data_IF_786581710708
#
_entry.id   IF_786581710708
#
_cell.length_a   1.000
_cell.length_b   1.000
_cell.length_c   1.000
_cell.angle_alpha   90.00
_cell.angle_beta   90.00
_cell.angle_gamma   90.00
#
_symmetry.space_group_name_H-M   'P 1'
#
loop_
_entity.id
_entity.type
_entity.pdbx_description
1 polymer ?
#
# COMPACT_ATOMS: atom_id res chain seq x y z
N UNK A 1 -12.28 -13.06 14.16
CA UNK A 1 -11.86 -12.10 13.95
C UNK A 1 -11.29 -12.31 12.44
N UNK A 2 -11.76 -11.09 11.37
CA UNK A 2 -10.82 -10.96 10.01
C UNK A 2 -9.91 -10.96 10.31
N UNK A 3 -9.17 -11.84 8.55
CA UNK A 3 -7.78 -11.57 8.36
C UNK A 3 -7.89 -10.85 6.86
N UNK A 4 -7.49 -9.86 6.55
CA UNK A 4 -7.34 -9.17 5.15
C UNK A 4 -6.36 -9.16 4.57
N UNK A 5 -6.08 -9.26 3.48
CA UNK A 5 -4.60 -9.21 2.88
C UNK A 5 -3.99 -7.34 2.74
N UNK A 6 -3.00 -7.26 3.62
CA UNK A 6 -2.67 -6.04 3.55
C UNK A 6 -1.85 -5.48 1.91
N UNK A 7 -2.70 -4.71 1.78
CA UNK A 7 -1.87 -4.31 0.49
C UNK A 7 -0.69 -2.88 0.12
N UNK A 8 0.01 -2.77 -0.63
CA UNK A 8 1.10 -2.42 -0.56
C UNK A 8 1.54 -1.40 -1.14
N UNK A 9 1.01 -0.10 -0.94
CA UNK A 9 0.94 1.30 -1.29
C UNK A 9 1.09 2.23 -0.59
N UNK A 10 0.63 3.27 -0.79
CA UNK A 10 0.21 4.66 0.03
C UNK A 10 -0.75 4.83 0.60
N UNK A 11 -1.19 5.51 1.60
CA UNK A 11 -2.38 5.78 2.03
C UNK A 11 -3.21 7.17 1.53
N UNK A 12 -3.91 6.86 1.24
CA UNK A 12 -4.84 7.59 0.30
C UNK A 12 -5.99 8.02 1.08
N UNK A 13 -6.97 9.32 1.21
CA UNK A 13 -7.89 9.27 1.98
C UNK A 13 -8.59 10.49 1.29
N UNK A 14 -9.86 10.22 1.34
CA UNK A 14 -10.71 11.22 0.34
C UNK A 14 -11.84 11.73 1.15
N UNK A 15 -12.15 12.75 0.80
CA UNK A 15 -13.41 13.05 1.68
C UNK A 15 -14.16 14.42 0.99
N UNK A 16 -15.40 14.30 1.00
CA UNK A 16 -16.43 15.48 0.87
C UNK A 16 -16.11 17.38 0.76
N UNK A 17 -15.79 17.69 -0.41
CA UNK A 17 -15.69 19.20 0.02
C UNK A 17 -16.86 19.77 -0.07
N UNK A 18 -17.11 21.11 0.64
CA UNK A 18 -18.20 21.79 0.94
C UNK A 18 -19.18 22.06 -0.52
N UNK A 19 -18.38 21.82 -1.63
CA UNK A 19 -18.96 22.01 -2.86
C UNK A 19 -19.49 20.59 -3.60
N UNK A 20 -21.12 20.20 -4.17
CA UNK A 20 -21.22 19.08 -4.88
C UNK A 20 -20.36 18.41 -5.79
N UNK A 21 -19.83 17.24 -5.59
CA UNK A 21 -19.18 16.60 -6.86
C UNK A 21 -17.41 16.62 -6.41
N UNK A 22 -17.69 17.84 -5.40
CA UNK A 22 -15.91 18.30 -5.18
C UNK A 22 -15.52 17.56 -3.81
N UNK A 23 -14.28 16.72 -4.28
CA UNK A 23 -13.61 16.33 -3.33
C UNK A 23 -12.35 16.92 -2.98
N UNK A 24 -12.10 16.37 -1.85
CA UNK A 24 -10.15 16.62 -1.14
C UNK A 24 -9.46 15.24 -0.75
N UNK A 25 -8.49 15.28 -1.47
CA UNK A 25 -7.68 14.37 -1.72
C UNK A 25 -6.28 14.50 -0.21
N UNK A 26 -5.88 13.63 0.27
CA UNK A 26 -5.02 13.74 1.35
C UNK A 26 -4.50 12.91 1.15
N UNK A 27 -2.68 12.35 0.99
CA UNK A 27 -1.93 11.99 1.67
C UNK A 27 -1.74 11.31 3.00
N UNK A 28 -1.30 10.62 4.14
CA UNK A 28 -0.61 10.37 4.89
C UNK A 28 -0.43 11.47 6.02
N UNK A 29 0.53 11.90 5.36
CA UNK A 29 1.17 13.35 5.55
C UNK A 29 0.01 14.54 5.40
N UNK A 30 -0.58 14.70 4.72
CA UNK A 30 -1.92 15.55 4.46
C UNK A 30 -1.76 15.74 3.02
N UNK A 31 -1.91 17.53 2.39
CA UNK A 31 -2.33 17.55 0.96
C UNK A 31 -0.48 17.42 0.35
N UNK A 32 -0.18 16.77 -0.08
CA UNK A 32 1.27 16.75 -0.96
C UNK A 32 1.27 16.28 -2.28
N UNK A 33 2.52 16.37 -3.32
CA UNK A 33 2.39 15.52 -4.50
C UNK A 33 1.56 14.44 -4.45
N UNK A 34 1.56 13.13 -3.19
CA UNK A 34 0.89 12.16 -3.27
C UNK A 34 0.04 12.21 -3.80
N UNK A 35 -0.70 13.51 -3.50
CA UNK A 35 -2.54 13.59 -3.40
C UNK A 35 -3.19 13.98 -4.49
N UNK A 36 -2.13 14.42 -5.33
CA UNK A 36 -2.52 14.88 -7.04
C UNK A 36 -2.55 12.87 -7.44
N UNK A 37 -1.66 12.41 -7.21
CA UNK A 37 -2.08 10.59 -7.31
C UNK A 37 -3.22 9.94 -7.27
N UNK A 38 -3.65 10.57 -5.80
CA UNK A 38 -4.91 9.67 -5.32
C UNK A 38 -6.24 10.18 -6.43
N UNK A 39 -5.96 11.79 -6.71
CA UNK A 39 -7.22 12.33 -7.58
C UNK A 39 -7.24 11.88 -8.58
N UNK A 40 -6.21 11.54 -9.32
CA UNK A 40 -5.24 11.25 -10.64
C UNK A 40 -6.52 9.86 -10.71
N UNK A 41 -6.38 8.37 -9.95
CA UNK A 41 -6.79 7.44 -9.89
C UNK A 41 -8.41 7.75 -9.17
N UNK A 42 -8.44 8.43 -8.85
CA UNK A 42 -10.28 8.76 -8.64
C UNK A 42 -10.93 8.37 -9.61
N UNK A 43 -12.66 8.17 -9.55
CA UNK A 43 -13.18 8.05 -10.64
C UNK A 43 -13.16 9.62 -11.23
N UNK A 44 -13.23 9.67 -12.90
CA UNK A 44 -13.48 11.27 -13.26
C UNK A 44 -15.01 11.10 -13.93
N UNK A 45 -15.40 10.28 -14.02
CA UNK A 45 -17.44 10.27 -14.84
C UNK A 45 -17.92 11.38 -13.79
N UNK A 46 -18.47 12.23 -13.90
CA UNK A 46 -19.18 13.51 -13.18
C UNK A 46 -19.94 12.83 -12.32
N UNK A 47 -20.92 11.59 -13.22
CA UNK A 47 -22.28 11.18 -12.39
C UNK A 47 -21.72 10.03 -11.20
N UNK A 48 -20.58 9.38 -11.37
CA UNK A 48 -20.40 8.69 -10.12
C UNK A 48 -19.65 9.16 -9.42
N UNK A 49 -18.95 10.46 -9.57
CA UNK A 49 -18.43 11.43 -8.92
C UNK A 49 -19.73 12.23 -7.71
N UNK A 50 -20.60 12.48 -8.84
CA UNK A 50 -22.07 13.47 -7.79
C UNK A 50 -22.13 12.41 -6.55
N UNK A 51 -21.92 11.17 -7.33
CA UNK A 51 -23.25 9.90 -6.01
C UNK A 51 -22.07 9.63 -4.92
N UNK A 52 -20.71 9.52 -4.99
CA UNK A 52 -19.97 9.08 -4.19
C UNK A 52 -19.59 10.48 -3.20
N UNK A 53 -19.40 11.90 -4.13
CA UNK A 53 -19.84 12.83 -2.62
C UNK A 53 -20.37 13.24 -2.20
N UNK A 54 -22.14 12.59 -2.78
CA UNK A 54 -23.28 12.68 -1.63
C UNK A 54 -22.49 11.87 -0.75
N UNK A 55 -22.73 10.74 -0.75
CA UNK A 55 -22.31 9.59 0.00
C UNK A 55 -21.42 10.21 1.04
N UNK A 56 -20.13 10.11 0.57
CA UNK A 56 -19.47 10.82 2.04
C UNK A 56 -19.32 12.08 2.77
N UNK A 57 -20.58 13.01 1.71
CA UNK A 57 -20.87 14.10 2.74
C UNK A 57 -22.17 13.74 3.52
N UNK A 58 -22.97 12.63 3.10
CA UNK A 58 -24.12 12.76 4.04
C UNK A 58 -24.03 11.18 4.92
N UNK A 59 -23.19 10.26 4.79
CA UNK A 59 -22.74 9.41 5.68
C UNK A 59 -21.73 10.22 7.06
N UNK A 60 -21.29 11.53 6.22
CA UNK A 60 -20.03 11.95 7.24
C UNK A 60 -19.03 11.38 7.88
N UNK A 61 -18.33 10.95 6.67
CA UNK A 61 -17.32 9.81 6.31
C UNK A 61 -16.24 9.96 5.33
N UNK A 62 -15.26 9.97 5.58
CA UNK A 62 -14.05 9.96 5.19
C UNK A 62 -13.42 8.44 4.30
N UNK A 63 -13.56 8.51 3.04
CA UNK A 63 -13.04 7.36 2.70
C UNK A 63 -11.57 6.98 2.72
N UNK A 64 -10.87 6.10 3.01
CA UNK A 64 -9.40 5.51 3.56
C UNK A 64 -9.14 4.43 2.14
N UNK A 65 -7.81 4.66 1.24
CA UNK A 65 -7.92 3.94 0.16
C UNK A 65 -5.94 3.36 0.38
N UNK A 66 -6.15 2.26 -0.01
CA UNK A 66 -4.23 2.06 -0.32
C UNK A 66 -4.39 2.20 -1.71
N UNK A 67 -3.07 3.39 -2.44
CA UNK A 67 -3.12 3.69 -3.20
C UNK A 67 -1.93 2.82 -3.82
N UNK A 68 -2.18 2.33 -5.15
CA UNK A 68 -1.23 1.52 -6.02
C UNK A 68 -1.06 2.25 -7.42
N UNK A 69 0.47 2.42 -7.30
CA UNK A 69 0.92 3.32 -8.26
C UNK A 69 2.24 3.03 -9.23
N UNK A 70 2.20 2.53 -10.08
CA UNK A 70 3.08 1.53 -10.71
C UNK A 70 4.46 3.02 -11.14
N UNK A 71 3.77 3.83 -11.55
CA UNK A 71 4.12 4.71 -12.51
C UNK A 71 5.46 5.57 -11.46
N UNK A 72 4.93 6.06 -10.10
CA UNK A 72 5.40 7.12 -9.43
C UNK A 72 5.73 6.86 -8.24
N UNK A 73 5.28 5.67 -7.55
CA UNK A 73 5.32 5.18 -6.25
C UNK A 73 5.37 3.41 -6.53
N UNK A 74 6.34 2.95 -6.82
CA UNK A 74 6.63 1.64 -7.16
C UNK A 74 7.51 1.12 -5.66
N UNK A 75 5.80 0.15 -4.93
CA UNK A 75 6.55 -0.74 -3.85
C UNK A 75 6.99 -1.45 -3.81
N UNK A 76 6.99 -2.86 -2.81
CA UNK A 76 7.96 -3.80 -2.88
C UNK A 76 7.03 -5.04 -3.27
N UNK A 77 6.07 -4.96 -3.48
CA UNK A 77 5.28 -6.13 -3.88
C UNK A 77 4.65 -5.67 -5.22
N UNK A 78 4.81 -6.43 -6.65
CA UNK A 78 4.25 -6.22 -7.89
C UNK A 78 3.07 -6.28 -7.90
N UNK A 79 2.41 -5.27 -8.93
CA UNK A 79 0.84 -4.92 -9.01
C UNK A 79 0.64 -4.51 -11.04
N UNK A 80 -0.04 -5.60 -10.97
CA UNK A 80 -1.03 -5.56 -12.41
C UNK A 80 -1.21 -3.92 -13.10
N UNK A 81 -1.35 -3.52 -12.10
CA UNK A 81 -2.42 -2.04 -12.74
C UNK A 81 -2.13 -1.00 -11.37
N UNK A 82 -2.18 -0.03 -11.59
CA UNK A 82 -2.74 1.30 -10.78
C UNK A 82 -3.95 0.76 -10.32
N UNK A 83 -4.20 1.76 -9.36
CA UNK A 83 -5.52 1.61 -8.55
C UNK A 83 -6.18 2.32 -7.00
N UNK A 84 -7.04 2.46 -6.92
CA UNK A 84 -7.57 2.40 -5.61
C UNK A 84 -7.97 1.26 -4.92
N UNK A 85 -7.53 0.91 -3.60
CA UNK A 85 -8.04 -0.26 -2.70
C UNK A 85 -8.68 0.30 -1.63
N UNK A 86 -9.98 0.57 -1.72
CA UNK A 86 -11.01 0.88 -0.44
C UNK A 86 -10.63 0.11 1.14
N UNK A 87 -9.93 0.27 2.21
CA UNK A 87 -9.47 0.26 3.25
C UNK A 87 -11.05 0.13 3.91
N UNK A 88 -11.45 1.48 4.13
CA UNK A 88 -12.33 2.01 5.02
C UNK A 88 -12.71 3.17 4.84
N UNK A 89 -14.28 2.99 5.40
CA UNK A 89 -15.08 4.48 5.73
C UNK A 89 -14.85 4.87 6.52
N UNK A 90 -14.16 6.09 7.10
CA UNK A 90 -14.19 6.15 8.58
C UNK A 90 -14.73 7.44 8.95
N UNK A 91 -15.88 7.29 10.09
CA UNK A 91 -16.48 8.41 10.80
C UNK A 91 -15.86 9.85 10.93
N UNK A 92 -16.23 11.00 10.38
CA UNK A 92 -15.09 12.23 11.10
C UNK A 92 -16.20 12.92 12.19
N UNK A 93 -15.83 11.72 13.70
CA UNK A 93 -15.54 12.39 14.63
C UNK A 93 -14.26 11.97 15.12
N UNK A 94 -14.58 12.66 16.55
CA UNK A 94 -13.09 12.32 17.44
C UNK A 94 -12.67 11.06 17.86
N UNK A 95 -13.38 10.49 17.99
CA UNK A 95 -13.40 9.10 17.89
C UNK A 95 -13.21 7.73 16.79
N UNK A 96 -11.77 7.44 16.75
CA UNK A 96 -11.95 6.81 15.68
C UNK A 96 -13.25 5.40 15.32
N UNK A 97 -14.09 5.15 14.27
CA UNK A 97 -15.06 4.41 14.04
C UNK A 97 -14.93 4.17 12.38
N UNK A 98 -15.11 3.24 12.09
CA UNK A 98 -15.44 2.61 11.02
C UNK A 98 -16.76 2.14 10.54
N UNK A 99 -17.43 2.90 9.43
CA UNK A 99 -18.62 3.02 8.82
C UNK A 99 -18.91 1.81 7.97
N UNK A 100 -18.77 0.23 8.85
CA UNK A 100 -18.93 -0.96 7.89
C UNK A 100 -20.32 -1.15 6.95
N UNK A 101 -21.38 -0.50 7.52
CA UNK A 101 -22.61 -0.53 6.53
C UNK A 101 -22.97 -0.03 5.34
N UNK A 102 -21.90 1.02 4.98
CA UNK A 102 -21.87 1.97 3.52
C UNK A 102 -20.85 1.62 2.88
N UNK A 103 -19.79 0.10 3.30
CA UNK A 103 -18.51 0.15 2.46
C UNK A 103 -18.98 -0.43 1.41
N UNK A 104 -19.66 -1.51 1.59
CA UNK A 104 -20.14 -2.11 0.19
C UNK A 104 -20.77 -1.23 -0.56
N UNK A 105 -21.51 -0.38 -0.52
CA UNK A 105 -22.35 0.14 -1.57
C UNK A 105 -21.28 1.50 -2.33
N UNK A 106 -20.46 1.85 -1.00
CA UNK A 106 -19.87 2.50 -1.43
C UNK A 106 -18.51 2.59 -2.41
N UNK A 107 -18.70 0.71 -2.34
CA UNK A 107 -17.18 0.16 -3.20
C UNK A 107 -18.02 -0.12 -4.40
N UNK A 108 -19.20 -0.48 -4.30
CA UNK A 108 -20.04 -0.36 -5.92
C UNK A 108 -20.10 0.83 -6.78
N UNK A 109 -20.75 1.79 -5.72
CA UNK A 109 -20.57 3.02 -6.73
C UNK A 109 -19.67 3.88 -7.33
N UNK A 110 -18.38 3.49 -6.43
CA UNK A 110 -17.20 4.13 -7.07
C UNK A 110 -16.36 2.94 -7.94
N UNK A 111 -16.65 1.25 -8.30
CA UNK A 111 -16.05 0.59 -9.30
C UNK A 111 -14.94 0.28 -8.07
N UNK A 112 -14.70 0.41 -7.06
CA UNK A 112 -13.53 0.12 -6.06
C UNK A 112 -13.52 -1.62 -5.90
N UNK A 113 -11.90 -1.76 -5.48
CA UNK A 113 -11.65 -2.97 -5.12
C UNK A 113 -11.28 -2.97 -3.54
N UNK A 114 -11.71 -3.80 -2.95
CA UNK A 114 -11.61 -3.83 -1.38
C UNK A 114 -9.98 -5.11 -1.24
N UNK A 115 -9.63 -4.91 0.04
CA UNK A 115 -8.62 -5.87 0.39
C UNK A 115 -9.55 -7.35 0.36
N UNK A 116 -8.54 -8.52 -0.33
CA UNK A 116 -9.21 -10.06 0.03
C UNK A 116 -9.22 -10.77 1.40
N UNK A 117 -10.67 -10.77 1.93
CA UNK A 117 -10.35 -11.27 3.17
C UNK A 117 -9.79 -12.76 2.97
N UNK A 118 -8.85 -12.80 3.11
CA UNK A 118 -8.15 -14.57 3.13
C UNK A 118 -8.69 -15.45 4.46
N UNK A 119 -8.81 -15.06 5.80
CA UNK A 119 -9.37 -15.95 6.65
C UNK A 119 -10.47 -15.52 7.74
N UNK A 120 -11.24 -16.16 8.22
CA UNK A 120 -12.06 -15.83 9.28
C UNK A 120 -11.49 -17.06 10.52
N UNK A 121 -11.19 -16.15 11.24
CA UNK A 121 -10.72 -17.22 12.21
C UNK A 121 -11.53 -17.05 13.61
N UNK A 122 -12.24 -18.01 14.11
CA UNK A 122 -12.59 -18.39 15.05
C UNK A 122 -11.94 -19.00 17.12
N UNK A 123 -11.03 -19.18 16.16
CA UNK A 123 -10.27 -19.66 17.53
C UNK A 123 -8.40 -19.05 17.75
N UNK A 124 -7.82 -19.19 18.64
CA UNK A 124 -6.95 -18.83 19.01
C UNK A 124 -5.43 -19.76 17.92
N UNK A 125 -5.59 -20.84 17.75
CA UNK A 125 -5.28 -22.01 17.02
C UNK A 125 -5.13 -21.08 15.41
N UNK A 126 -6.41 -21.01 15.19
CA UNK A 126 -6.28 -20.05 13.68
C UNK A 126 -5.94 -19.07 13.38
N UNK A 127 -5.62 -18.19 14.54
CA UNK A 127 -5.24 -16.78 14.66
C UNK A 127 -3.60 -17.20 14.47
N UNK A 128 -3.24 -18.22 14.75
CA UNK A 128 -1.84 -18.59 15.06
C UNK A 128 -1.15 -18.93 13.94
N UNK A 129 -2.44 -19.85 13.16
CA UNK A 129 -1.90 -20.24 11.48
C UNK A 129 -1.70 -18.78 11.04
N UNK A 130 -3.10 -18.42 10.65
CA UNK A 130 -3.12 -17.26 9.86
C UNK A 130 -1.60 -16.29 10.47
N UNK A 131 -1.17 -16.05 11.33
CA UNK A 131 -0.08 -15.10 11.59
C UNK A 131 1.50 -15.97 10.54
N UNK A 132 1.13 -17.40 11.02
CA UNK A 132 2.23 -18.42 10.56
C UNK A 132 2.13 -18.17 8.51
N UNK A 133 1.08 -18.30 8.47
CA UNK A 133 1.02 -18.74 6.87
C UNK A 133 1.22 -17.27 6.40
N UNK A 134 0.89 -15.38 7.02
CA UNK A 134 1.23 -14.23 7.05
C UNK A 134 2.48 -13.77 6.76
N UNK A 135 3.31 -14.88 7.39
CA UNK A 135 4.90 -14.59 7.79
C UNK A 135 5.31 -15.23 6.27
N UNK A 136 4.79 -16.35 5.84
CA UNK A 136 5.35 -17.11 4.79
C UNK A 136 5.07 -16.76 3.22
N UNK A 137 3.97 -15.64 3.75
CA UNK A 137 3.54 -14.95 1.88
C UNK A 137 4.46 -14.44 1.46
N UNK A 138 4.20 -14.76 0.20
CA UNK A 138 4.94 -13.93 -1.09
C UNK A 138 4.32 -12.40 -1.14
N UNK A 139 3.22 -11.87 -0.38
CA UNK A 139 2.92 -10.35 -0.23
C UNK A 139 3.26 -9.82 0.75
N UNK A 140 2.95 -8.46 1.05
CA UNK A 140 3.02 -7.80 2.19
C UNK A 140 3.02 -8.48 3.65
N UNK A 141 1.67 -9.33 3.81
CA UNK A 141 1.37 -9.72 4.87
C UNK A 141 -0.09 -9.25 4.79
N UNK A 142 -0.76 -9.29 6.03
CA UNK A 142 -2.18 -9.24 6.58
C UNK A 142 -2.01 -8.24 7.47
N UNK A 143 -3.62 -7.81 7.76
CA UNK A 143 -4.15 -7.13 8.53
C UNK A 143 -5.06 -7.77 9.42
N UNK A 144 -5.37 -7.98 10.57
CA UNK A 144 -5.89 -8.71 11.85
C UNK A 144 -6.88 -7.97 12.10
N UNK A 145 -8.12 -7.99 11.89
CA UNK A 145 -9.75 -7.10 12.89
C UNK A 145 -10.18 -8.20 13.88
N UNK A 146 -10.17 -7.61 14.77
CA UNK A 146 -10.29 -7.77 16.30
C UNK A 146 -11.57 -7.32 16.08
N UNK A 147 -12.53 -8.31 17.20
CA UNK A 147 -14.24 -7.53 17.46
C UNK A 147 -14.23 -6.77 18.37
N UNK A 148 -13.23 -6.00 19.33
CA UNK A 148 -13.09 -4.91 19.84
C UNK A 148 -12.55 -3.58 19.04
N UNK A 149 -12.13 -3.72 17.70
CA UNK A 149 -12.02 -2.63 17.00
C UNK A 149 -10.58 -2.57 17.03
N UNK A 150 -9.78 -3.16 17.21
CA UNK A 150 -8.18 -3.49 17.34
C UNK A 150 -7.89 -3.94 15.32
N UNK A 151 -6.92 -3.52 15.02
CA UNK A 151 -6.36 -3.65 14.48
C UNK A 151 -4.62 -4.28 14.34
N UNK A 152 -4.36 -5.38 13.72
CA UNK A 152 -2.98 -5.77 14.03
C UNK A 152 -2.11 -5.92 12.50
N UNK A 153 -1.17 -5.72 12.28
CA UNK A 153 -0.62 -5.75 11.33
C UNK A 153 0.39 -6.88 11.29
N UNK A 154 0.27 -7.50 10.29
CA UNK A 154 0.92 -9.03 10.46
C UNK A 154 2.47 -8.64 9.02
N UNK A 155 3.68 -8.79 8.95
CA UNK A 155 4.27 -8.38 7.59
C UNK A 155 4.80 -10.01 7.49
N UNK A 156 4.81 -10.26 5.96
CA UNK A 156 5.99 -11.38 5.66
C UNK A 156 7.40 -11.22 6.20
N UNK A 157 8.21 -12.28 6.22
CA UNK A 157 9.47 -12.19 6.81
C UNK A 157 10.33 -11.81 5.20
N UNK A 158 10.04 -12.20 3.77
CA UNK A 158 10.45 -11.84 2.94
C UNK A 158 10.12 -10.36 2.42
N UNK A 159 8.89 -9.64 2.97
CA UNK A 159 8.85 -8.38 2.67
C UNK A 159 9.59 -7.40 3.79
N UNK A 160 9.56 -8.08 5.12
CA UNK A 160 11.05 -7.05 6.21
C UNK A 160 11.89 -7.40 5.51
N UNK A 161 13.04 -8.34 5.03
CA UNK A 161 13.72 -8.75 4.19
C UNK A 161 14.39 -7.26 3.50
N UNK A 162 13.91 -7.26 2.66
CA UNK A 162 13.44 -6.54 1.29
C UNK A 162 13.17 -4.94 1.42
N UNK A 163 12.32 -4.56 2.24
CA UNK A 163 12.33 -3.25 3.09
C UNK A 163 13.65 -2.93 3.86
N UNK A 164 14.48 -3.50 4.57
CA UNK A 164 16.00 -3.73 5.25
C UNK A 164 16.13 -3.14 4.65
N UNK A 165 17.04 -3.67 2.84
CA UNK A 165 17.82 -3.25 2.03
C UNK A 165 17.46 -1.73 1.24
N UNK A 166 16.38 -1.38 1.66
CA UNK A 166 16.05 0.02 0.58
C UNK A 166 16.67 0.73 0.88
N UNK A 167 17.32 1.13 2.37
CA UNK A 167 18.15 2.41 2.65
C UNK A 167 19.43 2.53 2.26
N UNK A 168 20.00 0.99 2.11
CA UNK A 168 21.51 0.63 2.01
C UNK A 168 21.56 0.52 0.28
N UNK A 169 20.72 0.37 -0.70
CA UNK A 169 20.46 0.78 -2.30
C UNK A 169 20.41 1.82 -2.28
N UNK A 170 19.02 2.44 -2.31
CA UNK A 170 19.60 4.16 -2.29
C UNK A 170 20.11 4.91 -1.65
N UNK A 171 21.54 4.46 -1.01
CA UNK A 171 22.73 4.63 -0.59
C UNK A 171 23.59 4.48 -1.95
N UNK A 172 23.53 3.27 -2.12
CA UNK A 172 24.59 2.92 -3.10
C UNK A 172 24.32 3.67 -4.24
N UNK A 173 23.14 3.21 -4.57
CA UNK A 173 22.31 3.10 -6.39
C UNK A 173 22.16 4.82 -6.56
N UNK A 174 21.73 5.21 -6.18
CA UNK A 174 21.00 6.76 -5.81
C UNK A 174 22.37 7.62 -5.40
N UNK A 175 22.75 7.52 -4.62
CA UNK A 175 23.91 8.81 -4.11
C UNK A 175 25.49 8.39 -4.34
N UNK A 176 25.54 7.00 -4.86
CA UNK A 176 27.58 6.58 -5.03
C UNK A 176 27.45 6.45 -4.21
N UNK A 177 27.25 6.34 -2.67
CA UNK A 177 27.94 5.94 -2.00
C UNK A 177 28.51 4.44 -1.46
N UNK A 178 29.95 3.90 -0.60
CA UNK A 178 29.32 2.51 -0.33
C UNK A 178 28.86 2.08 0.93
N UNK A 179 28.65 1.01 0.88
CA UNK A 179 27.73 0.13 2.43
C UNK A 179 28.48 0.87 3.50
N UNK A 180 27.58 1.44 4.70
CA UNK A 180 27.91 1.75 5.48
C UNK A 180 27.41 0.87 6.84
N UNK A 181 27.57 -0.25 6.65
CA UNK A 181 27.18 -1.16 7.28
C UNK A 181 27.38 -3.04 7.06
N UNK A 182 27.69 -3.73 7.96
CA UNK A 182 28.54 -5.04 7.36
C UNK A 182 27.17 -5.93 7.61
N UNK A 183 26.90 -7.65 7.52
CA UNK A 183 26.25 -8.27 7.76
C UNK A 183 25.19 -8.95 6.78
N UNK A 184 24.39 -9.98 6.90
CA UNK A 184 23.67 -10.68 5.94
C UNK A 184 22.72 -9.72 5.12
N UNK A 185 22.19 -8.62 5.15
CA UNK A 185 21.62 -7.88 4.61
C UNK A 185 22.19 -7.03 4.19
N UNK A 186 23.67 -6.68 4.24
CA UNK A 186 24.11 -5.88 3.48
C UNK A 186 25.18 -6.56 2.20
N UNK A 187 25.42 -8.36 2.91
CA UNK A 187 25.63 -9.56 1.77
C UNK A 187 24.78 -9.58 0.68
N UNK A 188 23.38 -9.68 1.00
CA UNK A 188 22.52 -9.86 -0.09
C UNK A 188 22.35 -8.90 -0.62
N UNK A 189 22.35 -7.49 0.30
CA UNK A 189 21.94 -6.27 -0.97
C UNK A 189 23.11 -6.24 -2.01
N UNK A 190 24.74 -6.51 -1.60
CA UNK A 190 25.65 -6.66 -2.62
C UNK A 190 25.66 -7.63 -4.11
N UNK A 191 25.08 -9.10 -3.51
CA UNK A 191 24.86 -9.85 -4.54
C UNK A 191 23.67 -9.67 -5.31
N UNK A 192 22.79 -9.05 -4.89
CA UNK A 192 21.57 -8.19 -5.74
C UNK A 192 22.16 -7.24 -6.50
N UNK A 193 22.98 -6.65 -6.32
CA UNK A 193 23.42 -5.45 -7.23
C UNK A 193 24.46 -5.69 -7.82
N UNK A 194 25.11 -6.84 -7.65
CA UNK A 194 26.10 -7.63 -8.58
C UNK A 194 25.27 -8.28 -9.72
N UNK A 195 24.76 -9.31 -9.16
CA UNK A 195 23.30 -9.91 -10.27
C UNK A 195 22.87 -9.30 -10.93
N UNK A 196 21.97 -7.81 -10.71
CA UNK A 196 21.17 -6.66 -11.49
C UNK A 196 22.64 -6.23 -12.74
N UNK A 197 23.93 -6.29 -12.28
CA UNK A 197 24.65 -5.73 -12.92
C UNK A 197 25.27 -6.62 -14.58
N UNK A 198 25.60 -8.18 -13.80
CA UNK A 198 25.68 -9.09 -14.60
C UNK A 198 24.71 -9.28 -15.42
N UNK A 199 23.94 -9.12 -14.93
CA UNK A 199 22.37 -9.39 -16.11
C UNK A 199 22.03 -7.44 -16.97
N UNK A 200 21.89 -7.07 -16.38
CA UNK A 200 22.18 -5.76 -16.95
C UNK A 200 20.63 -5.11 -16.94
N UNK A 201 20.48 -5.13 -15.74
CA UNK A 201 18.86 -4.81 -14.93
C UNK A 201 19.57 -3.33 -13.92
N UNK A 202 18.36 -2.19 -14.94
CA UNK A 202 18.37 -1.09 -13.79
C UNK A 202 17.78 -1.63 -12.73
N UNK A 203 18.07 -1.35 -11.76
CA UNK A 203 17.58 -1.34 -10.02
C UNK A 203 17.09 0.01 -10.00
N UNK A 204 16.71 0.85 -10.41
CA UNK A 204 16.37 2.03 -10.56
C UNK A 204 15.40 2.67 -11.35
N UNK A 205 14.69 3.84 -11.09
CA UNK A 205 13.30 3.96 -11.93
C UNK A 205 13.35 5.21 -11.80
N UNK A 206 12.57 6.43 -12.49
CA UNK A 206 11.98 7.69 -12.26
C UNK A 206 10.83 7.48 -11.69
N UNK A 207 10.40 8.15 -10.97
CA UNK A 207 9.09 8.35 -10.38
C UNK A 207 8.72 9.89 -10.98
N UNK A 208 7.59 9.46 -11.92
CA UNK A 208 7.03 10.37 -13.03
C UNK A 208 6.61 11.13 -12.93
N UNK A 209 5.66 11.67 -11.27
CA UNK A 209 4.52 12.72 -10.98
C UNK A 209 5.97 13.59 -10.13
N UNK A 210 7.16 12.86 -9.66
CA UNK A 210 8.11 13.88 -8.55
C UNK A 210 9.23 14.23 -9.28
N UNK A 211 9.58 13.62 -10.69
CA UNK A 211 10.80 13.58 -11.25
C UNK A 211 11.91 13.67 -10.29
N UNK A 212 11.88 12.61 -9.81
CA UNK A 212 12.98 12.02 -9.02
C UNK A 212 13.33 10.84 -9.35
N UNK A 213 14.90 9.90 -9.38
CA UNK A 213 14.89 8.58 -8.97
C UNK A 213 14.73 8.18 -7.84
N UNK A 214 14.30 6.32 -7.71
CA UNK A 214 14.33 5.90 -6.61
C UNK A 214 14.62 4.47 -7.24
N UNK A 215 14.59 3.51 -6.18
CA UNK A 215 14.95 1.84 -6.60
C UNK A 215 13.85 1.26 -6.81
N UNK A 216 13.81 0.52 -7.64
CA UNK A 216 12.55 0.03 -8.15
C UNK A 216 12.46 -1.91 -7.16
N UNK A 217 11.92 -1.65 -6.04
CA UNK A 217 12.13 -2.59 -5.38
C UNK A 217 10.78 -3.60 -5.37
N UNK A 218 10.21 -3.30 -6.28
CA UNK A 218 9.68 -4.86 -7.38
C UNK A 218 10.66 -5.69 -7.91
N UNK A 219 11.87 -4.96 -8.61
CA UNK A 219 12.72 -5.57 -9.21
C UNK A 219 14.00 -6.60 -8.12
N UNK A 220 13.88 -5.49 -7.31
CA UNK A 220 15.02 -6.07 -5.72
C UNK A 220 14.07 -7.48 -5.21
N UNK A 221 12.92 -7.40 -5.21
CA UNK A 221 12.15 -8.32 -4.30
C UNK A 221 12.16 -9.77 -5.34
N UNK A 222 12.18 -9.35 -6.52
CA UNK A 222 12.34 -10.73 -7.78
C UNK A 222 13.62 -11.24 -7.76
N UNK A 223 14.65 -10.26 -7.51
CA UNK A 223 16.49 -11.07 -7.89
C UNK A 223 16.15 -11.48 -6.10
N UNK A 224 15.99 -11.58 -5.39
CA UNK A 224 16.19 -12.25 -4.19
C UNK A 224 15.94 -13.93 -4.45
N UNK A 225 15.39 -14.17 -5.20
CA UNK A 225 15.44 -15.61 -5.29
C UNK A 225 16.30 -16.46 -6.19
N UNK A 226 17.05 -15.67 -6.79
CA UNK A 226 17.82 -15.91 -7.73
C UNK A 226 19.71 -15.47 -6.97
N UNK A 227 19.37 -15.06 -5.66
CA UNK A 227 20.58 -14.40 -5.27
C UNK A 227 20.69 -15.53 -3.58
N UNK A 228 20.05 -16.30 -2.97
CA UNK A 228 20.00 -16.67 -1.95
C UNK A 228 20.15 -18.27 -2.05
#
# INVERSE_FOLDING_TARGET
MRVERKENGFLGLVGAAGTPGLFRFWSKSGQTDYSALIERLFPSDSAVRAELWRMLHEWNVTAAFEVIDRESDRHIVGYESSGLRLLHLIRNAESFSIDAAHEETFTLAGGFVRPETVAICHSPEEVAQAIGDAKASPHEGVVLYFADGWMVKVKSDRYKLVKAMRPLMQRVLLRGRSFNKSGDIADLARRIIDYAHEHHIDLAYERQAFGERDIDMTKVNDIVDHVR
#
